data_IF_852636426197
#
_entry.id   IF_852636426197
#
_cell.length_a   1.000
_cell.length_b   1.000
_cell.length_c   1.000
_cell.angle_alpha   90.00
_cell.angle_beta   90.00
_cell.angle_gamma   90.00
#
_symmetry.space_group_name_H-M   'P 1'
#
loop_
_entity.id
_entity.type
_entity.pdbx_description
1 polymer ?
2 non-polymer ?
3 water ?
#
# COMPACT_ATOMS: atom_id res chain seq x y z
N UNK A 2 17.51 -3.31 -27.48
CA UNK A 2 17.84 -2.09 -26.69
C UNK A 2 18.06 -2.45 -25.22
N UNK A 3 19.33 -2.64 -24.82
CA UNK A 3 19.67 -2.99 -23.44
C UNK A 3 18.94 -2.14 -22.40
N UNK A 4 18.18 -2.80 -21.53
CA UNK A 4 17.44 -2.10 -20.48
C UNK A 4 18.34 -2.12 -19.25
N UNK A 5 18.64 -0.95 -18.70
CA UNK A 5 19.54 -0.88 -17.55
C UNK A 5 18.99 -0.25 -16.29
N UNK A 6 19.46 -0.77 -15.16
CA UNK A 6 19.05 -0.26 -13.85
C UNK A 6 20.28 0.17 -13.08
N UNK A 7 20.22 1.33 -12.45
CA UNK A 7 21.34 1.80 -11.64
C UNK A 7 20.87 1.55 -10.21
N UNK A 8 21.59 0.69 -9.50
CA UNK A 8 21.23 0.35 -8.14
C UNK A 8 22.21 0.96 -7.14
N UNK A 9 21.75 1.98 -6.42
CA UNK A 9 22.59 2.66 -5.46
C UNK A 9 22.68 1.94 -4.11
N UNK A 10 23.87 2.00 -3.52
CA UNK A 10 24.14 1.40 -2.22
C UNK A 10 24.69 2.51 -1.33
N UNK A 11 24.43 2.44 -0.03
CA UNK A 11 24.98 3.45 0.87
C UNK A 11 26.48 3.20 0.94
N UNK A 12 27.26 4.26 1.12
CA UNK A 12 28.71 4.15 1.21
C UNK A 12 29.15 4.17 2.67
N UNK A 13 28.19 4.38 3.58
CA UNK A 13 28.47 4.43 5.01
C UNK A 13 28.52 3.02 5.58
N UNK A 14 29.57 2.74 6.36
CA UNK A 14 29.75 1.43 6.96
C UNK A 14 30.54 1.63 8.26
N UNK A 15 29.83 1.77 9.38
CA UNK A 15 30.50 2.00 10.65
C UNK A 15 29.65 1.59 11.84
N UNK A 16 30.28 1.48 13.01
CA UNK A 16 29.61 1.11 14.26
C UNK A 16 28.34 1.94 14.42
N UNK A 17 27.22 1.27 14.65
CA UNK A 17 25.93 1.95 14.75
C UNK A 17 25.03 1.46 15.88
N UNK A 18 24.79 0.15 15.92
CA UNK A 18 23.90 -0.42 16.94
C UNK A 18 24.49 -0.46 18.35
N UNK A 19 23.60 -0.62 19.33
CA UNK A 19 24.00 -0.66 20.74
C UNK A 19 24.94 -1.83 21.04
N UNK A 20 24.78 -2.93 20.31
CA UNK A 20 25.61 -4.10 20.53
C UNK A 20 26.99 -3.90 19.91
N UNK A 21 27.22 -2.70 19.39
CA UNK A 21 28.51 -2.39 18.77
C UNK A 21 28.64 -2.80 17.32
N UNK A 22 27.63 -3.43 16.75
CA UNK A 22 27.72 -3.85 15.35
C UNK A 22 27.53 -2.69 14.39
N UNK A 23 28.08 -2.84 13.19
CA UNK A 23 28.02 -1.81 12.17
C UNK A 23 26.82 -1.89 11.25
N UNK A 24 26.38 -0.74 10.76
CA UNK A 24 25.30 -0.72 9.81
C UNK A 24 25.99 -0.53 8.47
N UNK A 25 25.18 -0.47 7.41
CA UNK A 25 25.72 -0.31 6.07
C UNK A 25 24.64 -0.78 5.12
N UNK A 26 25.01 -1.53 4.08
CA UNK A 26 24.03 -2.02 3.11
C UNK A 26 23.29 -3.25 3.64
N UNK A 27 21.96 -3.17 3.68
CA UNK A 27 21.17 -4.31 4.14
C UNK A 27 21.22 -5.28 2.95
N UNK A 28 21.94 -6.37 3.12
CA UNK A 28 22.13 -7.36 2.05
C UNK A 28 20.98 -7.60 1.07
N UNK A 29 19.84 -8.09 1.56
CA UNK A 29 18.73 -8.38 0.65
C UNK A 29 18.08 -7.19 -0.03
N UNK A 30 18.31 -5.99 0.48
CA UNK A 30 17.73 -4.82 -0.16
C UNK A 30 18.51 -4.54 -1.44
N UNK A 31 19.67 -5.18 -1.58
CA UNK A 31 20.47 -5.02 -2.79
C UNK A 31 20.30 -6.27 -3.65
N UNK A 32 20.31 -7.42 -2.98
CA UNK A 32 20.19 -8.71 -3.65
C UNK A 32 18.83 -9.04 -4.25
N UNK A 33 17.74 -8.81 -3.52
CA UNK A 33 16.43 -9.14 -4.06
C UNK A 33 16.11 -8.28 -5.30
N UNK A 34 16.36 -6.96 -5.24
CA UNK A 34 16.08 -6.13 -6.41
C UNK A 34 16.96 -6.58 -7.59
N UNK A 35 18.22 -6.86 -7.29
CA UNK A 35 19.16 -7.31 -8.31
C UNK A 35 18.57 -8.54 -9.02
N UNK A 36 18.15 -9.52 -8.23
CA UNK A 36 17.56 -10.73 -8.78
C UNK A 36 16.35 -10.43 -9.63
N UNK A 37 15.45 -9.61 -9.11
CA UNK A 37 14.23 -9.28 -9.85
C UNK A 37 14.50 -8.60 -11.19
N UNK A 38 15.42 -7.65 -11.20
CA UNK A 38 15.77 -6.96 -12.44
C UNK A 38 16.43 -7.90 -13.44
N UNK A 39 17.37 -8.71 -12.96
CA UNK A 39 18.08 -9.66 -13.82
C UNK A 39 17.11 -10.67 -14.43
N UNK A 40 16.19 -11.15 -13.61
CA UNK A 40 15.19 -12.12 -14.07
C UNK A 40 14.39 -11.56 -15.23
N UNK A 41 14.15 -10.25 -15.22
CA UNK A 41 13.36 -9.62 -16.27
C UNK A 41 14.18 -9.15 -17.46
N UNK A 42 15.45 -9.52 -17.50
CA UNK A 42 16.31 -9.14 -18.62
C UNK A 42 16.99 -7.80 -18.52
N UNK A 43 16.99 -7.18 -17.35
CA UNK A 43 17.66 -5.90 -17.18
C UNK A 43 19.12 -6.11 -16.81
N UNK A 44 19.98 -5.17 -17.18
CA UNK A 44 21.37 -5.26 -16.79
C UNK A 44 21.40 -4.35 -15.55
N UNK A 45 22.23 -4.70 -14.58
CA UNK A 45 22.31 -3.92 -13.36
C UNK A 45 23.72 -3.43 -13.04
N UNK A 46 23.83 -2.14 -12.74
CA UNK A 46 25.10 -1.54 -12.36
C UNK A 46 24.94 -1.01 -10.94
N UNK A 47 25.90 -1.31 -10.08
CA UNK A 47 25.87 -0.83 -8.71
C UNK A 47 26.67 0.48 -8.62
N UNK A 48 26.32 1.31 -7.66
CA UNK A 48 27.01 2.58 -7.45
C UNK A 48 26.82 3.03 -6.02
N UNK A 49 27.83 3.75 -5.51
CA UNK A 49 27.79 4.31 -4.17
C UNK A 49 28.59 5.60 -4.26
N UNK A 50 28.36 6.50 -3.30
CA UNK A 50 29.06 7.78 -3.27
C UNK A 50 30.58 7.67 -3.44
N UNK A 51 31.16 6.65 -2.81
CA UNK A 51 32.61 6.46 -2.84
C UNK A 51 33.08 5.31 -3.71
N UNK A 52 32.16 4.47 -4.17
CA UNK A 52 32.56 3.33 -4.96
C UNK A 52 32.90 2.17 -4.04
N UNK A 53 32.66 2.37 -2.75
CA UNK A 53 32.93 1.35 -1.76
C UNK A 53 31.71 1.19 -0.84
N UNK A 54 31.63 0.05 -0.16
CA UNK A 54 30.51 -0.19 0.75
C UNK A 54 30.81 -1.33 1.71
N UNK A 55 29.98 -1.44 2.74
CA UNK A 55 30.11 -2.49 3.73
C UNK A 55 28.72 -2.98 4.05
N UNK A 56 28.60 -4.22 4.52
CA UNK A 56 27.29 -4.77 4.83
C UNK A 56 26.81 -4.42 6.24
N UNK A 57 25.51 -4.18 6.38
CA UNK A 57 24.94 -3.92 7.69
C UNK A 57 25.11 -5.28 8.36
N UNK A 58 25.80 -5.32 9.50
CA UNK A 58 26.04 -6.59 10.15
C UNK A 58 24.83 -7.35 10.66
N UNK A 59 23.75 -6.65 10.99
CA UNK A 59 22.55 -7.35 11.44
C UNK A 59 21.89 -8.05 10.25
N UNK A 60 22.06 -7.49 9.05
CA UNK A 60 21.46 -8.08 7.86
C UNK A 60 22.18 -9.37 7.44
N UNK A 61 23.29 -9.68 8.10
CA UNK A 61 24.06 -10.88 7.78
C UNK A 61 23.55 -12.10 8.55
N UNK A 62 22.72 -11.87 9.56
CA UNK A 62 22.17 -12.95 10.37
C UNK A 62 21.33 -13.92 9.55
N UNK A 63 21.29 -15.17 10.00
CA UNK A 63 20.55 -16.22 9.30
C UNK A 63 19.11 -15.87 8.98
N UNK A 64 18.44 -15.14 9.87
CA UNK A 64 17.05 -14.75 9.63
C UNK A 64 16.88 -13.83 8.41
N UNK A 65 17.94 -13.10 8.06
CA UNK A 65 17.89 -12.18 6.93
C UNK A 65 18.69 -12.63 5.71
N UNK A 66 19.55 -13.62 5.91
CA UNK A 66 20.38 -14.12 4.81
C UNK A 66 20.49 -15.63 4.92
N UNK A 67 19.74 -16.32 4.06
CA UNK A 67 19.74 -17.78 4.07
C UNK A 67 19.37 -18.35 2.70
N UNK A 68 19.34 -19.68 2.60
CA UNK A 68 18.99 -20.33 1.35
C UNK A 68 19.76 -19.85 0.13
N UNK A 69 19.05 -19.70 -0.99
CA UNK A 69 19.69 -19.26 -2.23
C UNK A 69 20.43 -17.92 -2.06
N UNK A 70 19.86 -16.99 -1.30
CA UNK A 70 20.50 -15.69 -1.07
C UNK A 70 21.88 -15.87 -0.45
N UNK A 71 21.95 -16.71 0.58
CA UNK A 71 23.21 -16.98 1.26
C UNK A 71 24.20 -17.61 0.30
N UNK A 72 23.72 -18.56 -0.50
CA UNK A 72 24.57 -19.23 -1.49
C UNK A 72 25.13 -18.21 -2.48
N UNK A 73 24.27 -17.33 -2.99
CA UNK A 73 24.73 -16.33 -3.95
C UNK A 73 25.71 -15.35 -3.28
N UNK A 74 25.44 -15.05 -2.02
CA UNK A 74 26.28 -14.14 -1.24
C UNK A 74 27.68 -14.73 -1.01
N UNK A 75 27.74 -16.04 -0.79
CA UNK A 75 29.01 -16.71 -0.53
C UNK A 75 29.82 -17.09 -1.78
N UNK A 76 29.13 -17.33 -2.89
CA UNK A 76 29.79 -17.73 -4.13
C UNK A 76 30.45 -16.52 -4.82
N UNK A 77 31.77 -16.48 -4.78
CA UNK A 77 32.54 -15.39 -5.39
C UNK A 77 32.23 -15.22 -6.88
N UNK A 78 31.85 -16.31 -7.53
CA UNK A 78 31.54 -16.25 -8.95
C UNK A 78 30.08 -16.04 -9.28
N UNK A 79 29.27 -15.67 -8.29
CA UNK A 79 27.86 -15.42 -8.55
C UNK A 79 27.72 -14.13 -9.33
N UNK A 80 26.65 -14.04 -10.14
CA UNK A 80 26.39 -12.85 -10.93
C UNK A 80 26.40 -11.66 -9.98
N UNK A 81 25.77 -11.86 -8.83
CA UNK A 81 25.66 -10.83 -7.80
C UNK A 81 27.03 -10.28 -7.39
N UNK A 82 27.94 -11.17 -6.96
CA UNK A 82 29.26 -10.74 -6.55
C UNK A 82 30.11 -10.14 -7.68
N UNK A 83 30.07 -10.75 -8.86
CA UNK A 83 30.84 -10.24 -10.00
C UNK A 83 30.37 -8.83 -10.36
N UNK A 84 29.07 -8.56 -10.19
CA UNK A 84 28.55 -7.25 -10.51
C UNK A 84 28.93 -6.24 -9.44
N UNK A 85 28.90 -6.67 -8.19
CA UNK A 85 29.26 -5.80 -7.08
C UNK A 85 30.72 -5.37 -7.25
N UNK A 86 31.54 -6.28 -7.75
CA UNK A 86 32.96 -6.00 -7.97
C UNK A 86 33.15 -4.83 -8.93
N UNK A 87 32.21 -4.64 -9.85
CA UNK A 87 32.30 -3.56 -10.83
C UNK A 87 31.58 -2.30 -10.38
N UNK A 88 31.25 -2.22 -9.10
CA UNK A 88 30.55 -1.05 -8.56
C UNK A 88 31.21 0.24 -9.05
N UNK A 89 30.38 1.22 -9.40
CA UNK A 89 30.89 2.50 -9.90
C UNK A 89 30.79 3.64 -8.90
N UNK A 90 31.43 4.75 -9.24
CA UNK A 90 31.37 5.97 -8.44
C UNK A 90 30.44 6.83 -9.28
N UNK A 91 29.79 7.82 -8.68
CA UNK A 91 28.88 8.67 -9.46
C UNK A 91 29.46 9.28 -10.73
N UNK A 92 30.75 9.62 -10.69
CA UNK A 92 31.43 10.22 -11.83
C UNK A 92 31.52 9.27 -13.03
N UNK A 93 31.51 7.97 -12.76
CA UNK A 93 31.60 6.96 -13.81
C UNK A 93 30.24 6.59 -14.39
N UNK A 94 29.19 7.23 -13.90
CA UNK A 94 27.84 6.95 -14.36
C UNK A 94 27.36 7.88 -15.46
N UNK A 95 26.64 7.31 -16.42
CA UNK A 95 26.04 8.09 -17.50
C UNK A 95 24.55 7.91 -17.29
N UNK A 96 23.92 8.90 -16.65
CA UNK A 96 22.51 8.86 -16.35
C UNK A 96 21.59 8.41 -17.49
N UNK A 97 21.85 8.91 -18.69
CA UNK A 97 21.02 8.56 -19.84
C UNK A 97 20.98 7.08 -20.23
N UNK A 98 21.83 6.26 -19.62
CA UNK A 98 21.85 4.84 -19.96
C UNK A 98 20.89 4.00 -19.14
N UNK A 99 20.21 4.61 -18.18
CA UNK A 99 19.30 3.87 -17.32
C UNK A 99 17.82 4.22 -17.43
N UNK A 100 16.99 3.20 -17.24
CA UNK A 100 15.54 3.36 -17.28
C UNK A 100 15.01 3.39 -15.86
N UNK A 101 15.79 2.83 -14.94
CA UNK A 101 15.40 2.79 -13.53
C UNK A 101 16.53 3.14 -12.57
N UNK A 102 16.22 3.97 -11.59
CA UNK A 102 17.17 4.34 -10.54
C UNK A 102 16.56 3.73 -9.28
N UNK A 103 17.26 2.78 -8.68
CA UNK A 103 16.79 2.09 -7.48
C UNK A 103 17.74 2.33 -6.31
N UNK A 104 17.22 2.85 -5.21
CA UNK A 104 18.04 3.10 -4.03
C UNK A 104 17.80 2.04 -2.97
N UNK A 105 18.79 1.16 -2.77
CA UNK A 105 18.68 0.12 -1.75
C UNK A 105 19.03 0.83 -0.45
N UNK A 106 18.84 0.18 0.70
CA UNK A 106 19.13 0.87 1.94
C UNK A 106 19.89 0.14 3.03
N UNK A 107 19.43 0.39 4.25
CA UNK A 107 20.07 -0.10 5.46
C UNK A 107 20.23 1.24 6.17
N UNK A 108 20.36 1.27 7.50
CA UNK A 108 20.48 2.57 8.18
C UNK A 108 21.63 3.45 7.70
N UNK A 109 22.61 2.85 7.03
CA UNK A 109 23.73 3.64 6.54
C UNK A 109 23.31 4.79 5.64
N UNK A 110 22.21 4.60 4.91
CA UNK A 110 21.73 5.62 4.00
C UNK A 110 21.43 6.96 4.70
N UNK A 111 21.10 6.90 5.99
CA UNK A 111 20.77 8.11 6.72
C UNK A 111 21.97 9.05 6.83
N UNK A 112 23.16 8.48 6.67
CA UNK A 112 24.40 9.25 6.76
C UNK A 112 24.85 9.88 5.44
N UNK A 113 24.79 9.13 4.34
CA UNK A 113 25.26 9.67 3.06
C UNK A 113 24.24 10.07 1.99
N UNK A 114 23.09 9.40 1.95
CA UNK A 114 22.10 9.72 0.93
C UNK A 114 21.62 11.17 0.91
N UNK A 115 21.26 11.74 2.07
CA UNK A 115 20.78 13.14 2.07
C UNK A 115 21.78 14.13 1.48
N UNK A 116 23.07 13.82 1.55
CA UNK A 116 24.12 14.70 1.03
C UNK A 116 24.71 14.25 -0.31
N UNK A 117 24.15 13.18 -0.87
CA UNK A 117 24.65 12.66 -2.14
C UNK A 117 24.12 13.45 -3.34
N UNK A 118 24.57 14.69 -3.47
CA UNK A 118 24.15 15.56 -4.58
C UNK A 118 24.32 14.91 -5.94
N UNK A 119 25.46 14.26 -6.17
CA UNK A 119 25.71 13.63 -7.46
C UNK A 119 24.76 12.50 -7.80
N UNK A 120 24.36 11.71 -6.80
CA UNK A 120 23.42 10.61 -7.05
C UNK A 120 22.03 11.20 -7.29
N UNK A 121 21.73 12.29 -6.60
CA UNK A 121 20.44 12.94 -6.74
C UNK A 121 20.30 13.52 -8.14
N UNK A 122 21.40 14.05 -8.68
CA UNK A 122 21.37 14.61 -10.03
C UNK A 122 21.11 13.49 -11.02
N UNK A 123 21.75 12.35 -10.78
CA UNK A 123 21.59 11.19 -11.65
C UNK A 123 20.15 10.69 -11.60
N UNK A 124 19.60 10.56 -10.39
CA UNK A 124 18.22 10.10 -10.25
C UNK A 124 17.28 11.09 -10.95
N UNK A 125 17.51 12.38 -10.69
CA UNK A 125 16.72 13.45 -11.27
C UNK A 125 16.71 13.40 -12.80
N UNK A 126 17.88 13.16 -13.40
CA UNK A 126 18.00 13.10 -14.86
C UNK A 126 17.24 11.89 -15.40
N UNK A 127 17.41 10.75 -14.73
CA UNK A 127 16.74 9.52 -15.13
C UNK A 127 15.22 9.73 -15.09
N UNK A 128 14.76 10.45 -14.08
CA UNK A 128 13.33 10.71 -13.89
C UNK A 128 12.82 11.70 -14.93
N UNK A 129 13.63 12.69 -15.26
CA UNK A 129 13.27 13.71 -16.24
C UNK A 129 13.15 13.09 -17.63
N UNK A 130 13.88 12.00 -17.87
CA UNK A 130 13.85 11.34 -19.17
C UNK A 130 12.74 10.29 -19.27
N UNK A 131 11.80 10.30 -18.33
CA UNK A 131 10.71 9.34 -18.36
C UNK A 131 10.96 8.02 -17.64
N UNK A 132 12.10 7.92 -16.96
CA UNK A 132 12.41 6.69 -16.25
C UNK A 132 11.77 6.63 -14.87
N UNK A 133 12.12 5.59 -14.11
CA UNK A 133 11.56 5.40 -12.78
C UNK A 133 12.56 5.59 -11.64
N UNK A 134 12.08 6.17 -10.55
CA UNK A 134 12.89 6.38 -9.36
C UNK A 134 12.21 5.55 -8.28
N UNK A 135 12.98 4.65 -7.68
CA UNK A 135 12.44 3.77 -6.65
C UNK A 135 13.40 3.74 -5.46
N UNK A 136 12.86 3.47 -4.28
CA UNK A 136 13.67 3.40 -3.07
C UNK A 136 13.00 2.53 -2.01
N UNK A 137 13.80 1.74 -1.31
CA UNK A 137 13.23 0.89 -0.27
C UNK A 137 13.83 1.20 1.10
N UNK A 138 13.05 0.94 2.16
CA UNK A 138 13.50 1.14 3.54
C UNK A 138 13.88 2.59 3.84
N UNK A 139 15.16 2.82 4.12
CA UNK A 139 15.64 4.16 4.40
C UNK A 139 16.11 4.83 3.12
N UNK A 140 15.93 4.15 2.00
CA UNK A 140 16.34 4.72 0.72
C UNK A 140 15.78 6.11 0.46
N UNK A 141 14.53 6.38 0.88
CA UNK A 141 13.94 7.71 0.67
C UNK A 141 14.74 8.86 1.29
N UNK A 142 15.79 8.53 2.03
CA UNK A 142 16.63 9.56 2.63
C UNK A 142 17.24 10.37 1.50
N UNK A 143 17.43 9.72 0.36
CA UNK A 143 18.02 10.39 -0.78
C UNK A 143 17.06 11.41 -1.41
N UNK A 144 15.80 11.36 -1.01
CA UNK A 144 14.80 12.28 -1.53
C UNK A 144 14.98 13.64 -0.87
N UNK A 145 15.81 13.69 0.17
CA UNK A 145 16.06 14.95 0.87
C UNK A 145 16.92 15.84 -0.01
N UNK A 146 16.28 16.75 -0.74
CA UNK A 146 17.02 17.64 -1.61
C UNK A 146 16.96 17.23 -3.07
N UNK A 147 16.22 16.15 -3.35
CA UNK A 147 16.07 15.66 -4.71
C UNK A 147 15.04 16.54 -5.41
N UNK A 148 15.48 17.23 -6.46
CA UNK A 148 14.59 18.14 -7.18
C UNK A 148 14.12 17.62 -8.53
N UNK A 149 12.87 17.93 -8.86
CA UNK A 149 12.29 17.53 -10.14
C UNK A 149 12.81 18.55 -11.16
N UNK A 150 13.74 18.11 -11.99
CA UNK A 150 14.36 18.94 -13.01
C UNK A 150 13.38 19.77 -13.85
N UNK A 151 12.17 19.24 -14.06
CA UNK A 151 11.17 19.93 -14.86
C UNK A 151 10.40 21.02 -14.12
N UNK A 152 10.13 20.80 -12.84
CA UNK A 152 9.37 21.77 -12.06
C UNK A 152 10.21 22.62 -11.11
N UNK A 153 11.31 22.06 -10.64
CA UNK A 153 12.15 22.80 -9.72
C UNK A 153 11.73 22.57 -8.28
N UNK A 154 10.62 21.87 -8.11
CA UNK A 154 10.10 21.57 -6.77
C UNK A 154 10.66 20.24 -6.30
N UNK A 155 10.56 19.94 -4.99
CA UNK A 155 11.09 18.66 -4.53
C UNK A 155 10.40 17.56 -5.33
N UNK A 156 11.15 16.57 -5.77
CA UNK A 156 10.58 15.49 -6.57
C UNK A 156 9.42 14.76 -5.88
N UNK A 157 9.43 14.72 -4.54
CA UNK A 157 8.37 14.03 -3.82
C UNK A 157 7.21 14.92 -3.34
N UNK A 158 7.30 16.23 -3.61
CA UNK A 158 6.24 17.15 -3.19
C UNK A 158 4.92 16.79 -3.86
N UNK A 159 3.89 16.57 -3.05
CA UNK A 159 2.58 16.22 -3.59
C UNK A 159 2.45 14.78 -4.02
N UNK A 160 3.45 13.95 -3.71
CA UNK A 160 3.42 12.53 -4.08
C UNK A 160 3.17 11.66 -2.86
N UNK A 161 2.65 10.46 -3.09
CA UNK A 161 2.41 9.52 -2.01
C UNK A 161 3.56 8.52 -2.00
N UNK A 162 4.14 8.31 -0.83
CA UNK A 162 5.25 7.38 -0.70
C UNK A 162 5.16 6.67 0.64
N UNK A 163 5.95 5.61 0.78
CA UNK A 163 6.04 4.90 2.04
C UNK A 163 7.53 4.74 2.29
N UNK A 164 7.88 4.04 3.35
CA UNK A 164 9.30 3.86 3.67
C UNK A 164 9.41 3.38 5.10
N UNK A 165 10.64 3.22 5.60
CA UNK A 165 10.80 2.74 6.96
C UNK A 165 10.01 3.62 7.92
N UNK A 166 9.30 2.98 8.84
CA UNK A 166 8.45 3.68 9.81
C UNK A 166 9.16 4.22 11.03
N UNK A 167 8.61 5.29 11.60
CA UNK A 167 9.16 5.88 12.81
C UNK A 167 9.03 4.87 13.94
N UNK A 168 7.88 4.22 14.02
CA UNK A 168 7.64 3.24 15.06
C UNK A 168 8.68 2.11 14.97
N UNK A 169 9.09 1.79 13.75
CA UNK A 169 10.09 0.75 13.58
C UNK A 169 11.39 1.13 14.26
N UNK A 170 11.77 2.41 14.14
CA UNK A 170 12.99 2.90 14.77
C UNK A 170 12.88 2.75 16.28
N UNK A 171 11.70 3.03 16.80
CA UNK A 171 11.45 2.94 18.24
C UNK A 171 11.50 1.49 18.71
N UNK A 172 10.85 0.60 17.97
CA UNK A 172 10.83 -0.81 18.33
C UNK A 172 12.25 -1.36 18.36
N UNK A 173 13.09 -0.88 17.44
CA UNK A 173 14.48 -1.33 17.37
C UNK A 173 15.38 -0.63 18.38
N UNK A 174 14.83 0.40 19.04
CA UNK A 174 15.60 1.13 20.02
C UNK A 174 16.72 1.97 19.41
N UNK A 175 16.59 2.31 18.14
CA UNK A 175 17.62 3.11 17.49
C UNK A 175 17.20 4.57 17.37
N UNK A 176 15.97 4.86 17.82
CA UNK A 176 15.47 6.23 17.75
C UNK A 176 16.32 7.20 18.58
N UNK A 177 16.90 6.71 19.67
CA UNK A 177 17.73 7.56 20.50
C UNK A 177 19.06 7.80 19.79
N UNK A 178 19.53 6.80 19.04
CA UNK A 178 20.77 6.92 18.29
C UNK A 178 20.61 7.93 17.16
N UNK A 179 19.47 7.88 16.49
CA UNK A 179 19.20 8.80 15.38
C UNK A 179 19.18 10.24 15.92
N UNK A 180 18.57 10.42 17.08
CA UNK A 180 18.49 11.74 17.68
C UNK A 180 19.88 12.26 18.04
N UNK A 181 20.70 11.38 18.62
CA UNK A 181 22.05 11.74 19.02
C UNK A 181 22.94 12.12 17.84
N UNK A 182 22.71 11.49 16.69
CA UNK A 182 23.51 11.77 15.51
C UNK A 182 22.88 12.80 14.59
N UNK A 183 21.79 13.42 15.05
CA UNK A 183 21.08 14.43 14.28
C UNK A 183 20.72 13.89 12.89
N UNK A 184 20.08 12.71 12.87
CA UNK A 184 19.65 12.09 11.63
C UNK A 184 18.13 12.20 11.54
N UNK A 185 17.61 12.35 10.32
CA UNK A 185 16.17 12.47 10.11
C UNK A 185 15.59 11.16 9.58
N UNK A 186 14.40 10.81 10.05
CA UNK A 186 13.75 9.58 9.60
C UNK A 186 13.08 9.80 8.26
N UNK A 187 12.60 8.71 7.66
CA UNK A 187 11.91 8.80 6.38
C UNK A 187 10.66 9.67 6.52
N UNK A 188 9.91 9.49 7.60
CA UNK A 188 8.71 10.30 7.79
C UNK A 188 9.08 11.77 7.97
N UNK A 189 10.25 12.04 8.52
CA UNK A 189 10.70 13.42 8.69
C UNK A 189 10.89 14.07 7.33
N UNK A 190 11.57 13.34 6.44
CA UNK A 190 11.85 13.83 5.10
C UNK A 190 10.56 14.03 4.31
N UNK A 191 9.65 13.08 4.42
CA UNK A 191 8.38 13.19 3.71
C UNK A 191 7.64 14.44 4.14
N UNK A 192 7.62 14.69 5.45
CA UNK A 192 6.95 15.86 5.97
C UNK A 192 7.60 17.15 5.48
N UNK A 193 8.92 17.20 5.56
CA UNK A 193 9.64 18.39 5.13
C UNK A 193 9.40 18.80 3.69
N UNK A 194 9.40 17.84 2.78
CA UNK A 194 9.22 18.14 1.37
C UNK A 194 7.82 18.00 0.78
N UNK A 195 6.81 18.03 1.64
CA UNK A 195 5.43 17.97 1.20
C UNK A 195 4.93 16.67 0.58
N UNK A 196 5.51 15.55 0.97
CA UNK A 196 5.05 14.27 0.43
C UNK A 196 4.04 13.71 1.42
N UNK A 197 3.14 12.88 0.91
CA UNK A 197 2.14 12.23 1.76
C UNK A 197 2.67 10.84 2.11
N UNK A 198 2.96 10.61 3.39
CA UNK A 198 3.48 9.32 3.83
C UNK A 198 2.34 8.36 4.16
N UNK A 199 2.36 7.19 3.56
CA UNK A 199 1.33 6.19 3.82
C UNK A 199 2.01 4.99 4.46
N UNK A 200 1.55 4.65 5.66
CA UNK A 200 2.17 3.56 6.41
C UNK A 200 1.58 2.17 6.23
N UNK A 201 2.38 1.14 6.55
CA UNK A 201 1.94 -0.25 6.45
C UNK A 201 1.15 -0.52 7.74
N UNK A 202 0.42 -1.63 7.80
CA UNK A 202 -0.31 -1.93 9.03
C UNK A 202 0.73 -2.21 10.13
N UNK A 203 1.71 -3.02 9.78
CA UNK A 203 2.78 -3.37 10.69
C UNK A 203 4.10 -2.89 10.12
N UNK A 204 5.06 -2.48 10.98
CA UNK A 204 6.37 -1.98 10.55
C UNK A 204 7.26 -2.90 9.73
N UNK A 205 7.04 -4.21 9.80
CA UNK A 205 7.87 -5.15 9.06
C UNK A 205 7.16 -5.80 7.87
N UNK A 206 5.94 -5.36 7.57
CA UNK A 206 5.19 -5.94 6.47
C UNK A 206 5.76 -5.62 5.09
N UNK A 207 5.53 -6.53 4.15
CA UNK A 207 5.94 -6.31 2.76
C UNK A 207 4.92 -5.26 2.30
N UNK A 208 5.37 -4.03 2.09
CA UNK A 208 4.45 -2.97 1.69
C UNK A 208 5.16 -1.99 0.78
N UNK A 209 4.54 -1.67 -0.35
CA UNK A 209 5.13 -0.74 -1.30
C UNK A 209 4.05 0.06 -2.01
N UNK A 210 4.46 1.18 -2.60
CA UNK A 210 3.54 2.08 -3.31
C UNK A 210 4.10 2.52 -4.66
N UNK A 211 3.21 2.65 -5.63
CA UNK A 211 3.57 3.12 -6.96
C UNK A 211 2.76 4.39 -7.24
N UNK A 212 3.42 5.55 -7.23
CA UNK A 212 2.73 6.80 -7.53
C UNK A 212 3.35 7.30 -8.84
N UNK A 213 2.75 6.90 -9.95
CA UNK A 213 3.29 7.29 -11.24
C UNK A 213 4.59 6.56 -11.46
N UNK A 214 5.69 7.30 -11.55
CA UNK A 214 7.00 6.69 -11.75
C UNK A 214 7.90 6.80 -10.52
N UNK A 215 7.27 7.03 -9.36
CA UNK A 215 7.98 7.12 -8.10
C UNK A 215 7.51 5.92 -7.27
N UNK A 216 8.42 5.00 -7.01
CA UNK A 216 8.10 3.77 -6.28
C UNK A 216 8.84 3.69 -4.95
N UNK A 217 8.14 3.29 -3.89
CA UNK A 217 8.79 3.18 -2.58
C UNK A 217 8.37 1.92 -1.82
N UNK A 218 9.26 1.45 -0.95
CA UNK A 218 9.01 0.27 -0.15
C UNK A 218 9.39 0.55 1.29
N UNK A 219 8.82 -0.21 2.21
CA UNK A 219 9.05 0.02 3.65
C UNK A 219 10.28 -0.58 4.32
N UNK A 220 10.64 -1.81 3.95
CA UNK A 220 11.71 -2.50 4.65
C UNK A 220 12.28 -3.67 3.83
N UNK A 221 13.13 -4.52 4.46
CA UNK A 221 13.71 -5.65 3.75
C UNK A 221 12.67 -6.57 3.10
N UNK A 222 11.56 -6.80 3.81
CA UNK A 222 10.50 -7.65 3.28
C UNK A 222 9.83 -7.04 2.05
N UNK A 223 10.04 -5.74 1.84
CA UNK A 223 9.44 -5.02 0.71
C UNK A 223 10.39 -4.81 -0.49
N UNK A 224 11.64 -5.26 -0.36
CA UNK A 224 12.60 -5.06 -1.44
C UNK A 224 12.17 -5.64 -2.77
N UNK A 225 11.71 -6.89 -2.77
CA UNK A 225 11.27 -7.55 -4.00
C UNK A 225 10.07 -6.81 -4.61
N UNK A 226 9.06 -6.52 -3.80
CA UNK A 226 7.87 -5.82 -4.28
C UNK A 226 8.23 -4.46 -4.86
N UNK A 227 9.18 -3.78 -4.24
CA UNK A 227 9.58 -2.47 -4.72
C UNK A 227 10.21 -2.60 -6.11
N UNK A 228 11.04 -3.62 -6.29
CA UNK A 228 11.70 -3.87 -7.57
C UNK A 228 10.68 -4.20 -8.66
N UNK A 229 9.74 -5.08 -8.32
CA UNK A 229 8.70 -5.47 -9.27
C UNK A 229 7.93 -4.23 -9.70
N UNK A 230 7.52 -3.41 -8.72
CA UNK A 230 6.78 -2.18 -9.01
C UNK A 230 7.55 -1.22 -9.90
N UNK A 231 8.87 -1.13 -9.70
CA UNK A 231 9.66 -0.20 -10.50
C UNK A 231 9.67 -0.63 -11.96
N UNK A 232 9.61 -1.94 -12.19
CA UNK A 232 9.58 -2.47 -13.56
C UNK A 232 8.22 -2.17 -14.17
N UNK A 233 7.15 -2.48 -13.44
CA UNK A 233 5.80 -2.23 -13.94
C UNK A 233 5.55 -0.75 -14.21
N UNK A 234 6.13 0.12 -13.40
CA UNK A 234 5.92 1.56 -13.55
C UNK A 234 6.54 2.21 -14.77
N UNK A 235 7.33 1.47 -15.53
CA UNK A 235 7.95 2.05 -16.72
C UNK A 235 6.90 2.51 -17.72
N UNK A 236 5.72 1.89 -17.69
CA UNK A 236 4.64 2.26 -18.61
C UNK A 236 3.79 3.42 -18.08
N UNK A 237 4.11 3.90 -16.88
CA UNK A 237 3.39 5.00 -16.26
C UNK A 237 3.86 6.36 -16.76
N UNK B 2 -19.22 9.91 20.75
CA UNK B 2 -19.26 8.80 19.77
C UNK B 2 -18.84 7.48 20.42
N UNK B 3 -19.83 6.64 20.80
CA UNK B 3 -19.53 5.36 21.44
C UNK B 3 -18.81 4.40 20.50
N UNK B 4 -18.09 3.45 21.08
CA UNK B 4 -17.33 2.45 20.32
C UNK B 4 -18.27 1.57 19.51
N UNK B 5 -18.80 2.12 18.43
CA UNK B 5 -19.72 1.37 17.58
C UNK B 5 -19.37 1.52 16.11
N UNK B 6 -19.61 0.46 15.34
CA UNK B 6 -19.31 0.47 13.92
C UNK B 6 -20.56 0.25 13.09
N UNK B 7 -20.70 1.03 12.01
CA UNK B 7 -21.82 0.86 11.11
C UNK B 7 -21.21 0.17 9.89
N UNK B 8 -21.65 -1.06 9.64
CA UNK B 8 -21.11 -1.87 8.52
C UNK B 8 -22.14 -1.95 7.39
N UNK B 9 -21.88 -1.22 6.30
CA UNK B 9 -22.78 -1.20 5.16
C UNK B 9 -22.65 -2.39 4.23
N UNK B 10 -23.80 -2.90 3.78
CA UNK B 10 -23.86 -4.04 2.87
C UNK B 10 -24.62 -3.61 1.61
N UNK B 11 -24.29 -4.19 0.46
CA UNK B 11 -25.01 -3.85 -0.75
C UNK B 11 -26.38 -4.49 -0.68
N UNK B 12 -27.39 -3.82 -1.22
CA UNK B 12 -28.75 -4.36 -1.22
C UNK B 12 -29.09 -5.00 -2.55
N UNK B 13 -28.15 -4.97 -3.49
CA UNK B 13 -28.36 -5.57 -4.81
C UNK B 13 -28.07 -7.07 -4.76
N UNK B 14 -28.96 -7.87 -5.34
CA UNK B 14 -28.79 -9.32 -5.32
C UNK B 14 -29.49 -9.97 -6.52
N UNK B 15 -29.02 -9.65 -7.73
CA UNK B 15 -29.62 -10.21 -8.94
C UNK B 15 -28.60 -11.01 -9.75
N UNK B 16 -29.09 -11.80 -10.70
CA UNK B 16 -28.23 -12.59 -11.56
C UNK B 16 -27.20 -11.62 -12.13
N UNK B 17 -25.93 -12.03 -12.12
CA UNK B 17 -24.86 -11.16 -12.58
C UNK B 17 -23.81 -11.84 -13.46
N UNK B 18 -23.26 -12.95 -12.98
CA UNK B 18 -22.22 -13.66 -13.72
C UNK B 18 -22.70 -14.42 -14.96
N UNK B 19 -21.76 -14.73 -15.85
CA UNK B 19 -22.06 -15.44 -17.08
C UNK B 19 -22.66 -16.82 -16.83
N UNK B 20 -22.34 -17.41 -15.68
CA UNK B 20 -22.86 -18.74 -15.35
C UNK B 20 -24.28 -18.65 -14.79
N UNK B 21 -24.80 -17.43 -14.73
CA UNK B 21 -26.14 -17.23 -14.22
C UNK B 21 -26.23 -16.96 -12.73
N UNK B 22 -25.11 -17.08 -12.02
CA UNK B 22 -25.10 -16.84 -10.57
C UNK B 22 -25.33 -15.38 -10.23
N UNK B 23 -25.85 -15.16 -9.02
CA UNK B 23 -26.16 -13.82 -8.56
C UNK B 23 -25.01 -13.17 -7.79
N UNK B 24 -24.93 -11.86 -7.82
CA UNK B 24 -23.89 -11.19 -7.05
C UNK B 24 -24.62 -10.66 -5.81
N UNK B 25 -23.88 -9.96 -4.97
CA UNK B 25 -24.46 -9.42 -3.75
C UNK B 25 -23.35 -9.17 -2.76
N UNK B 26 -23.60 -9.46 -1.49
CA UNK B 26 -22.59 -9.26 -0.46
C UNK B 26 -21.53 -10.35 -0.52
N UNK B 27 -20.25 -9.97 -0.60
CA UNK B 27 -19.20 -10.97 -0.62
C UNK B 27 -19.02 -11.37 0.84
N UNK B 28 -19.45 -12.58 1.20
CA UNK B 28 -19.40 -13.04 2.58
C UNK B 28 -18.24 -12.59 3.49
N UNK B 29 -17.00 -12.94 3.16
CA UNK B 29 -15.89 -12.55 4.04
C UNK B 29 -15.65 -11.05 4.15
N UNK B 30 -16.18 -10.27 3.22
CA UNK B 30 -16.00 -8.83 3.31
C UNK B 30 -16.90 -8.25 4.39
N UNK B 31 -17.85 -9.06 4.85
CA UNK B 31 -18.74 -8.65 5.92
C UNK B 31 -18.30 -9.38 7.19
N UNK B 32 -17.97 -10.65 7.05
CA UNK B 32 -17.56 -11.50 8.17
C UNK B 32 -16.22 -11.12 8.80
N UNK B 33 -15.19 -10.99 7.98
CA UNK B 33 -13.88 -10.64 8.53
C UNK B 33 -13.90 -9.30 9.25
N UNK B 34 -14.46 -8.25 8.63
CA UNK B 34 -14.47 -6.98 9.35
C UNK B 34 -15.27 -7.10 10.65
N UNK B 35 -16.38 -7.83 10.58
CA UNK B 35 -17.23 -8.04 11.75
C UNK B 35 -16.42 -8.68 12.88
N UNK B 36 -15.71 -9.76 12.59
CA UNK B 36 -14.91 -10.42 13.63
C UNK B 36 -13.89 -9.48 14.23
N UNK B 37 -13.19 -8.74 13.38
CA UNK B 37 -12.15 -7.82 13.85
C UNK B 37 -12.71 -6.75 14.78
N UNK B 38 -13.83 -6.14 14.38
CA UNK B 38 -14.43 -5.11 15.20
C UNK B 38 -14.90 -5.69 16.54
N UNK B 39 -15.58 -6.82 16.50
CA UNK B 39 -16.07 -7.46 17.72
C UNK B 39 -14.91 -7.84 18.64
N UNK B 40 -13.83 -8.31 18.06
CA UNK B 40 -12.65 -8.70 18.82
C UNK B 40 -12.03 -7.52 19.56
N UNK B 41 -12.06 -6.35 18.93
CA UNK B 41 -11.49 -5.14 19.53
C UNK B 41 -12.46 -4.39 20.45
N UNK B 42 -13.59 -5.02 20.73
CA UNK B 42 -14.58 -4.43 21.62
C UNK B 42 -15.61 -3.48 21.04
N UNK B 43 -15.81 -3.52 19.72
CA UNK B 43 -16.78 -2.65 19.08
C UNK B 43 -18.12 -3.34 18.89
N UNK B 44 -19.20 -2.57 19.02
CA UNK B 44 -20.54 -3.08 18.78
C UNK B 44 -20.72 -2.83 17.28
N UNK B 45 -21.42 -3.73 16.59
CA UNK B 45 -21.60 -3.58 15.16
C UNK B 45 -23.05 -3.66 14.70
N UNK B 46 -23.45 -2.70 13.88
CA UNK B 46 -24.80 -2.68 13.31
C UNK B 46 -24.65 -2.79 11.80
N UNK B 47 -25.43 -3.67 11.18
CA UNK B 47 -25.39 -3.82 9.73
C UNK B 47 -26.45 -2.89 9.15
N UNK B 48 -26.26 -2.48 7.90
CA UNK B 48 -27.20 -1.59 7.24
C UNK B 48 -27.10 -1.80 5.73
N UNK B 49 -28.22 -1.61 5.03
CA UNK B 49 -28.25 -1.74 3.58
C UNK B 49 -29.30 -0.73 3.13
N UNK B 50 -29.23 -0.31 1.88
CA UNK B 50 -30.17 0.65 1.34
C UNK B 50 -31.63 0.29 1.58
N UNK B 51 -31.94 -1.00 1.49
CA UNK B 51 -33.31 -1.48 1.65
C UNK B 51 -33.58 -2.21 2.96
N UNK B 52 -32.52 -2.47 3.72
CA UNK B 52 -32.69 -3.21 4.96
C UNK B 52 -32.61 -4.68 4.66
N UNK B 53 -32.40 -5.03 3.39
CA UNK B 53 -32.30 -6.42 2.98
C UNK B 53 -31.06 -6.67 2.11
N UNK B 54 -30.67 -7.93 1.98
CA UNK B 54 -29.50 -8.26 1.17
C UNK B 54 -29.49 -9.73 0.78
N UNK B 55 -28.54 -10.07 -0.09
CA UNK B 55 -28.37 -11.44 -0.54
C UNK B 55 -26.88 -11.68 -0.70
N UNK B 56 -26.45 -12.94 -0.65
CA UNK B 56 -25.03 -13.25 -0.78
C UNK B 56 -24.56 -13.38 -2.23
N UNK B 57 -23.36 -12.89 -2.50
CA UNK B 57 -22.78 -13.05 -3.83
C UNK B 57 -22.55 -14.56 -3.86
N UNK B 58 -23.16 -15.24 -4.82
CA UNK B 58 -23.04 -16.70 -4.89
C UNK B 58 -21.64 -17.24 -5.14
N UNK B 59 -20.78 -16.47 -5.81
CA UNK B 59 -19.43 -16.94 -6.04
C UNK B 59 -18.66 -16.90 -4.73
N UNK B 60 -19.04 -15.98 -3.84
CA UNK B 60 -18.36 -15.85 -2.55
C UNK B 60 -18.73 -16.97 -1.60
N UNK B 61 -19.62 -17.85 -2.03
CA UNK B 61 -20.06 -18.97 -1.22
C UNK B 61 -19.21 -20.21 -1.48
N UNK B 62 -18.43 -20.17 -2.55
CA UNK B 62 -17.57 -21.30 -2.91
C UNK B 62 -16.55 -21.61 -1.81
N UNK B 63 -16.11 -22.86 -1.75
CA UNK B 63 -15.15 -23.28 -0.74
C UNK B 63 -13.89 -22.42 -0.70
N UNK B 64 -13.41 -21.99 -1.87
CA UNK B 64 -12.21 -21.17 -1.92
C UNK B 64 -12.36 -19.85 -1.16
N UNK B 65 -13.58 -19.33 -1.11
CA UNK B 65 -13.83 -18.06 -0.43
C UNK B 65 -14.50 -18.21 0.94
N UNK B 66 -15.08 -19.37 1.20
CA UNK B 66 -15.76 -19.61 2.47
C UNK B 66 -15.49 -21.03 2.96
N UNK B 67 -14.66 -21.14 4.00
CA UNK B 67 -14.30 -22.43 4.55
C UNK B 67 -13.87 -22.32 6.00
N UNK B 68 -13.50 -23.44 6.59
CA UNK B 68 -13.07 -23.44 7.99
C UNK B 68 -14.03 -22.78 8.95
N UNK B 69 -13.49 -22.02 9.90
CA UNK B 69 -14.30 -21.35 10.90
C UNK B 69 -15.34 -20.40 10.30
N UNK B 70 -14.96 -19.70 9.23
CA UNK B 70 -15.88 -18.78 8.56
C UNK B 70 -17.14 -19.53 8.13
N UNK B 71 -16.95 -20.67 7.47
CA UNK B 71 -18.07 -21.48 7.01
C UNK B 71 -18.93 -21.91 8.19
N UNK B 72 -18.28 -22.29 9.29
CA UNK B 72 -18.99 -22.69 10.49
C UNK B 72 -19.85 -21.56 11.01
N UNK B 73 -19.26 -20.39 11.19
CA UNK B 73 -20.01 -19.24 11.69
C UNK B 73 -21.12 -18.86 10.73
N UNK B 74 -20.82 -18.96 9.44
CA UNK B 74 -21.79 -18.64 8.41
C UNK B 74 -23.02 -19.54 8.53
N UNK B 75 -22.78 -20.84 8.72
CA UNK B 75 -23.87 -21.81 8.83
C UNK B 75 -24.57 -21.83 10.18
N UNK B 76 -23.84 -21.44 11.22
CA UNK B 76 -24.42 -21.42 12.57
C UNK B 76 -25.43 -20.29 12.73
N UNK B 77 -26.71 -20.64 12.62
CA UNK B 77 -27.78 -19.67 12.74
C UNK B 77 -27.73 -18.93 14.08
N UNK B 78 -27.04 -19.50 15.06
CA UNK B 78 -26.93 -18.88 16.37
C UNK B 78 -25.63 -18.09 16.56
N UNK B 79 -24.84 -17.97 15.51
CA UNK B 79 -23.58 -17.23 15.60
C UNK B 79 -23.85 -15.75 15.81
N UNK B 80 -22.92 -15.07 16.46
CA UNK B 80 -23.04 -13.64 16.73
C UNK B 80 -23.21 -12.92 15.40
N UNK B 81 -22.55 -13.44 14.37
CA UNK B 81 -22.59 -12.88 13.03
C UNK B 81 -24.02 -12.92 12.52
N UNK B 82 -24.62 -14.11 12.47
CA UNK B 82 -25.98 -14.26 11.98
C UNK B 82 -27.05 -13.56 12.83
N UNK B 83 -26.85 -13.51 14.14
CA UNK B 83 -27.80 -12.84 15.01
C UNK B 83 -27.79 -11.33 14.77
N UNK B 84 -26.62 -10.81 14.45
CA UNK B 84 -26.48 -9.38 14.19
C UNK B 84 -27.01 -9.04 12.81
N UNK B 85 -26.77 -9.92 11.84
CA UNK B 85 -27.26 -9.72 10.49
C UNK B 85 -28.79 -9.68 10.49
N UNK B 86 -29.39 -10.44 11.40
CA UNK B 86 -30.85 -10.50 11.49
C UNK B 86 -31.44 -9.14 11.87
N UNK B 87 -30.63 -8.33 12.55
CA UNK B 87 -31.05 -7.01 13.00
C UNK B 87 -30.64 -5.90 12.03
N UNK B 88 -30.32 -6.27 10.79
CA UNK B 88 -29.90 -5.28 9.81
C UNK B 88 -30.90 -4.13 9.68
N UNK B 89 -30.38 -2.91 9.70
CA UNK B 89 -31.21 -1.70 9.63
C UNK B 89 -31.29 -1.06 8.25
N UNK B 90 -32.20 -0.11 8.12
CA UNK B 90 -32.37 0.67 6.90
C UNK B 90 -31.70 1.99 7.28
N UNK B 91 -31.33 2.81 6.30
CA UNK B 91 -30.69 4.08 6.62
C UNK B 91 -31.48 4.96 7.58
N UNK B 92 -32.80 4.93 7.46
CA UNK B 92 -33.67 5.74 8.33
C UNK B 92 -33.63 5.30 9.79
N UNK B 93 -33.19 4.07 10.05
CA UNK B 93 -33.12 3.58 11.43
C UNK B 93 -31.74 3.80 12.03
N UNK B 94 -30.88 4.50 11.29
CA UNK B 94 -29.51 4.77 11.73
C UNK B 94 -29.30 6.19 12.26
N UNK B 95 -28.51 6.30 13.32
CA UNK B 95 -28.18 7.60 13.90
C UNK B 95 -26.66 7.76 13.76
N UNK B 96 -26.24 8.52 12.76
CA UNK B 96 -24.82 8.74 12.48
C UNK B 96 -23.95 9.06 13.69
N UNK B 97 -24.52 9.79 14.65
CA UNK B 97 -23.79 10.19 15.85
C UNK B 97 -23.37 9.04 16.77
N UNK B 98 -23.94 7.85 16.56
CA UNK B 98 -23.59 6.71 17.42
C UNK B 98 -22.46 5.84 16.90
N UNK B 99 -21.73 6.29 15.90
CA UNK B 99 -20.65 5.47 15.36
C UNK B 99 -19.31 6.17 15.21
N UNK B 100 -18.24 5.42 15.44
CA UNK B 100 -16.88 5.93 15.30
C UNK B 100 -16.37 5.51 13.93
N UNK B 101 -16.92 4.43 13.39
CA UNK B 101 -16.48 3.92 12.10
C UNK B 101 -17.60 3.55 11.14
N UNK B 102 -17.46 3.96 9.89
CA UNK B 102 -18.42 3.63 8.85
C UNK B 102 -17.61 2.70 7.96
N UNK B 103 -18.07 1.47 7.80
CA UNK B 103 -17.36 0.49 7.00
C UNK B 103 -18.21 -0.05 5.85
N UNK B 104 -17.76 0.16 4.62
CA UNK B 104 -18.49 -0.32 3.46
C UNK B 104 -17.94 -1.64 2.96
N UNK B 105 -18.68 -2.73 3.19
CA UNK B 105 -18.25 -4.04 2.71
C UNK B 105 -18.67 -4.06 1.25
N UNK B 106 -18.26 -5.07 0.49
CA UNK B 106 -18.61 -5.07 -0.92
C UNK B 106 -19.14 -6.34 -1.58
N UNK B 107 -18.69 -6.52 -2.83
CA UNK B 107 -19.13 -7.59 -3.70
C UNK B 107 -19.55 -6.75 -4.90
N UNK B 108 -19.67 -7.31 -6.10
CA UNK B 108 -20.04 -6.50 -7.26
C UNK B 108 -21.38 -5.77 -7.12
N UNK B 109 -22.26 -6.29 -6.28
CA UNK B 109 -23.55 -5.66 -6.09
C UNK B 109 -23.49 -4.18 -5.75
N UNK B 110 -22.46 -3.77 -5.01
CA UNK B 110 -22.31 -2.37 -4.62
C UNK B 110 -22.28 -1.43 -5.82
N UNK B 111 -21.82 -1.92 -6.97
CA UNK B 111 -21.76 -1.07 -8.15
C UNK B 111 -23.15 -0.60 -8.58
N UNK B 112 -24.17 -1.32 -8.17
CA UNK B 112 -25.52 -0.97 -8.54
C UNK B 112 -26.23 0.02 -7.59
N UNK B 113 -26.03 -0.15 -6.29
CA UNK B 113 -26.73 0.71 -5.33
C UNK B 113 -25.90 1.74 -4.57
N UNK B 114 -24.64 1.45 -4.30
CA UNK B 114 -23.81 2.38 -3.54
C UNK B 114 -23.69 3.80 -4.11
N UNK B 115 -23.45 3.95 -5.43
CA UNK B 115 -23.33 5.28 -6.03
C UNK B 115 -24.56 6.16 -5.83
N UNK B 116 -25.73 5.54 -5.73
CA UNK B 116 -26.96 6.29 -5.55
C UNK B 116 -27.51 6.28 -4.12
N UNK B 117 -26.76 5.70 -3.19
CA UNK B 117 -27.19 5.62 -1.80
C UNK B 117 -26.89 6.93 -1.06
N UNK B 118 -27.62 7.97 -1.41
CA UNK B 118 -27.43 9.27 -0.79
C UNK B 118 -27.58 9.26 0.72
N UNK B 119 -28.55 8.51 1.24
CA UNK B 119 -28.76 8.48 2.68
C UNK B 119 -27.57 7.86 3.42
N UNK B 120 -26.97 6.82 2.85
CA UNK B 120 -25.81 6.20 3.48
C UNK B 120 -24.60 7.11 3.36
N UNK B 121 -24.52 7.86 2.26
CA UNK B 121 -23.41 8.78 2.06
C UNK B 121 -23.48 9.93 3.06
N UNK B 122 -24.68 10.40 3.37
CA UNK B 122 -24.85 11.49 4.34
C UNK B 122 -24.40 10.97 5.71
N UNK B 123 -24.77 9.73 6.02
CA UNK B 123 -24.38 9.11 7.27
C UNK B 123 -22.85 9.03 7.34
N UNK B 124 -22.24 8.52 6.28
CA UNK B 124 -20.78 8.41 6.23
C UNK B 124 -20.13 9.80 6.38
N UNK B 125 -20.68 10.78 5.68
CA UNK B 125 -20.16 12.14 5.73
C UNK B 125 -20.24 12.69 7.16
N UNK B 126 -21.34 12.39 7.85
CA UNK B 126 -21.50 12.86 9.21
C UNK B 126 -20.50 12.22 10.15
N UNK B 127 -20.33 10.91 10.04
CA UNK B 127 -19.39 10.19 10.90
C UNK B 127 -17.97 10.75 10.70
N UNK B 128 -17.61 11.01 9.45
CA UNK B 128 -16.29 11.54 9.09
C UNK B 128 -16.14 12.94 9.69
N UNK B 129 -17.17 13.76 9.57
CA UNK B 129 -17.15 15.12 10.09
C UNK B 129 -16.96 15.12 11.61
N UNK B 130 -17.49 14.08 12.27
CA UNK B 130 -17.39 13.93 13.73
C UNK B 130 -16.03 13.39 14.17
N UNK B 131 -15.09 13.30 13.23
CA UNK B 131 -13.77 12.80 13.57
C UNK B 131 -13.66 11.29 13.47
N UNK B 132 -14.70 10.66 12.95
CA UNK B 132 -14.69 9.21 12.80
C UNK B 132 -13.96 8.77 11.54
N UNK B 133 -13.97 7.47 11.28
CA UNK B 133 -13.30 6.89 10.13
C UNK B 133 -14.26 6.36 9.07
N UNK B 134 -13.92 6.58 7.81
CA UNK B 134 -14.71 6.08 6.68
C UNK B 134 -13.80 5.06 6.00
N UNK B 135 -14.25 3.81 5.92
CA UNK B 135 -13.47 2.76 5.29
C UNK B 135 -14.31 2.01 4.25
N UNK B 136 -13.64 1.41 3.27
CA UNK B 136 -14.32 0.67 2.22
C UNK B 136 -13.37 -0.36 1.63
N UNK B 137 -13.91 -1.54 1.32
CA UNK B 137 -13.09 -2.59 0.73
C UNK B 137 -13.67 -3.06 -0.60
N UNK B 138 -12.79 -3.52 -1.50
CA UNK B 138 -13.18 -4.05 -2.82
C UNK B 138 -13.92 -3.01 -3.67
N UNK B 139 -15.21 -3.24 -3.94
CA UNK B 139 -15.99 -2.29 -4.73
C UNK B 139 -16.68 -1.28 -3.80
N UNK B 140 -16.41 -1.38 -2.50
CA UNK B 140 -17.01 -0.45 -1.55
C UNK B 140 -16.80 1.01 -1.91
N UNK B 141 -15.66 1.37 -2.51
CA UNK B 141 -15.42 2.78 -2.87
C UNK B 141 -16.47 3.32 -3.83
N UNK B 142 -17.38 2.47 -4.31
CA UNK B 142 -18.44 2.95 -5.19
C UNK B 142 -19.28 3.91 -4.36
N UNK B 143 -19.22 3.73 -3.04
CA UNK B 143 -19.93 4.56 -2.07
C UNK B 143 -19.40 6.00 -2.11
N UNK B 144 -18.17 6.17 -2.58
CA UNK B 144 -17.55 7.49 -2.64
C UNK B 144 -18.03 8.33 -3.82
N UNK B 145 -18.84 7.74 -4.69
CA UNK B 145 -19.33 8.47 -5.85
C UNK B 145 -20.42 9.45 -5.41
N UNK B 146 -20.03 10.71 -5.23
CA UNK B 146 -20.99 11.72 -4.80
C UNK B 146 -20.89 12.03 -3.32
N UNK B 147 -20.00 11.33 -2.61
CA UNK B 147 -19.80 11.53 -1.17
C UNK B 147 -19.11 12.87 -0.96
N UNK B 148 -19.71 13.73 -0.14
CA UNK B 148 -19.18 15.06 0.10
C UNK B 148 -18.61 15.26 1.50
N UNK B 149 -17.56 16.07 1.59
CA UNK B 149 -16.93 16.39 2.86
C UNK B 149 -17.71 17.59 3.39
N UNK B 150 -18.41 17.38 4.50
CA UNK B 150 -19.23 18.41 5.13
C UNK B 150 -18.45 19.70 5.45
N UNK B 151 -17.16 19.56 5.75
CA UNK B 151 -16.34 20.71 6.11
C UNK B 151 -15.93 21.62 4.96
N UNK B 152 -15.89 21.08 3.75
CA UNK B 152 -15.45 21.85 2.60
C UNK B 152 -16.45 21.94 1.45
N UNK B 153 -17.35 20.97 1.36
CA UNK B 153 -18.31 20.98 0.28
C UNK B 153 -17.72 20.34 -0.98
N UNK B 154 -16.51 19.81 -0.86
CA UNK B 154 -15.84 19.15 -1.98
C UNK B 154 -15.99 17.63 -1.85
N UNK B 155 -15.68 16.89 -2.92
CA UNK B 155 -15.81 15.43 -2.82
C UNK B 155 -14.90 14.96 -1.69
N UNK B 156 -15.40 14.07 -0.85
CA UNK B 156 -14.63 13.57 0.28
C UNK B 156 -13.29 12.95 -0.13
N UNK B 157 -13.25 12.28 -1.27
CA UNK B 157 -12.00 11.65 -1.69
C UNK B 157 -11.09 12.54 -2.54
N UNK B 158 -11.52 13.76 -2.80
CA UNK B 158 -10.71 14.68 -3.60
C UNK B 158 -9.38 14.98 -2.89
N UNK B 159 -8.28 14.75 -3.58
CA UNK B 159 -6.98 15.01 -3.00
C UNK B 159 -6.51 13.91 -2.04
N UNK B 160 -7.28 12.83 -1.94
CA UNK B 160 -6.92 11.72 -1.06
C UNK B 160 -6.37 10.55 -1.87
N UNK B 161 -5.59 9.70 -1.22
CA UNK B 161 -5.05 8.51 -1.89
C UNK B 161 -5.88 7.33 -1.42
N UNK B 162 -6.36 6.53 -2.37
CA UNK B 162 -7.15 5.35 -2.02
C UNK B 162 -6.77 4.19 -2.93
N UNK B 163 -7.25 3.01 -2.58
CA UNK B 163 -7.05 1.85 -3.43
C UNK B 163 -8.43 1.21 -3.51
N UNK B 164 -8.53 0.06 -4.17
CA UNK B 164 -9.83 -0.60 -4.30
C UNK B 164 -9.74 -1.62 -5.42
N UNK B 165 -10.85 -2.28 -5.73
CA UNK B 165 -10.81 -3.31 -6.77
C UNK B 165 -10.22 -2.74 -8.06
N UNK B 166 -9.30 -3.50 -8.66
CA UNK B 166 -8.61 -3.07 -9.88
C UNK B 166 -9.34 -3.31 -11.18
N UNK B 167 -9.10 -2.43 -12.16
CA UNK B 167 -9.70 -2.57 -13.48
C UNK B 167 -9.20 -3.88 -14.09
N UNK B 168 -7.92 -4.17 -13.90
CA UNK B 168 -7.35 -5.41 -14.45
C UNK B 168 -8.06 -6.63 -13.88
N UNK B 169 -8.48 -6.53 -12.63
CA UNK B 169 -9.18 -7.64 -12.01
C UNK B 169 -10.52 -7.89 -12.70
N UNK B 170 -11.19 -6.82 -13.12
CA UNK B 170 -12.49 -6.96 -13.78
C UNK B 170 -12.30 -7.69 -15.12
N UNK B 171 -11.22 -7.33 -15.81
CA UNK B 171 -10.90 -7.92 -17.11
C UNK B 171 -10.57 -9.40 -16.97
N UNK B 172 -9.76 -9.73 -15.95
CA UNK B 172 -9.36 -11.12 -15.72
C UNK B 172 -10.59 -11.99 -15.45
N UNK B 173 -11.53 -11.46 -14.68
CA UNK B 173 -12.75 -12.18 -14.35
C UNK B 173 -13.76 -12.19 -15.50
N UNK B 174 -13.49 -11.39 -16.52
CA UNK B 174 -14.39 -11.33 -17.66
C UNK B 174 -15.70 -10.63 -17.34
N UNK B 175 -15.70 -9.77 -16.33
CA UNK B 175 -16.90 -9.06 -15.95
C UNK B 175 -16.93 -7.65 -16.53
N UNK B 176 -15.82 -7.25 -17.16
CA UNK B 176 -15.74 -5.94 -17.77
C UNK B 176 -16.86 -5.74 -18.78
N UNK B 177 -17.21 -6.81 -19.49
CA UNK B 177 -18.28 -6.77 -20.49
C UNK B 177 -19.63 -6.48 -19.85
N UNK B 178 -19.81 -6.98 -18.62
CA UNK B 178 -21.05 -6.78 -17.90
C UNK B 178 -21.14 -5.34 -17.42
N UNK B 179 -20.04 -4.84 -16.86
CA UNK B 179 -20.00 -3.48 -16.37
C UNK B 179 -20.34 -2.49 -17.47
N UNK B 180 -19.80 -2.73 -18.66
CA UNK B 180 -20.05 -1.86 -19.80
C UNK B 180 -21.51 -1.94 -20.23
N UNK B 181 -22.06 -3.16 -20.22
CA UNK B 181 -23.45 -3.37 -20.61
C UNK B 181 -24.43 -2.73 -19.64
N UNK B 182 -24.13 -2.79 -18.35
CA UNK B 182 -25.01 -2.24 -17.32
C UNK B 182 -24.66 -0.80 -16.95
N UNK B 183 -23.77 -0.18 -17.73
CA UNK B 183 -23.35 1.19 -17.51
C UNK B 183 -22.85 1.43 -16.09
N UNK B 184 -21.98 0.55 -15.61
CA UNK B 184 -21.42 0.65 -14.27
C UNK B 184 -20.00 1.22 -14.32
N UNK B 185 -19.61 1.93 -13.28
CA UNK B 185 -18.28 2.52 -13.22
C UNK B 185 -17.41 1.73 -12.25
N UNK B 186 -16.15 1.53 -12.62
CA UNK B 186 -15.22 0.80 -11.77
C UNK B 186 -14.69 1.73 -10.69
N UNK B 187 -14.06 1.15 -9.68
CA UNK B 187 -13.49 1.92 -8.58
C UNK B 187 -12.48 2.92 -9.13
N UNK B 188 -11.62 2.49 -10.05
CA UNK B 188 -10.66 3.43 -10.61
C UNK B 188 -11.38 4.56 -11.36
N UNK B 189 -12.53 4.28 -11.96
CA UNK B 189 -13.30 5.32 -12.68
C UNK B 189 -13.77 6.37 -11.68
N UNK B 190 -14.26 5.89 -10.54
CA UNK B 190 -14.77 6.76 -9.49
C UNK B 190 -13.66 7.63 -8.92
N UNK B 191 -12.50 7.04 -8.71
CA UNK B 191 -11.36 7.77 -8.15
C UNK B 191 -10.98 8.92 -9.08
N UNK B 192 -10.91 8.65 -10.38
CA UNK B 192 -10.56 9.70 -11.33
C UNK B 192 -11.61 10.79 -11.41
N UNK B 193 -12.89 10.39 -11.42
CA UNK B 193 -13.98 11.35 -11.50
C UNK B 193 -14.05 12.32 -10.32
N UNK B 194 -13.60 11.88 -9.14
CA UNK B 194 -13.67 12.76 -7.98
C UNK B 194 -12.34 13.27 -7.45
N UNK B 195 -11.32 13.27 -8.30
CA UNK B 195 -10.02 13.79 -7.93
C UNK B 195 -9.14 13.06 -6.94
N UNK B 196 -9.40 11.77 -6.75
CA UNK B 196 -8.60 10.98 -5.82
C UNK B 196 -7.43 10.35 -6.57
N UNK B 197 -6.38 10.01 -5.84
CA UNK B 197 -5.22 9.37 -6.42
C UNK B 197 -5.38 7.87 -6.14
N UNK B 198 -5.54 7.07 -7.19
CA UNK B 198 -5.70 5.63 -7.03
C UNK B 198 -4.32 4.97 -7.01
N UNK B 199 -4.04 4.25 -5.94
CA UNK B 199 -2.78 3.55 -5.76
C UNK B 199 -3.07 2.06 -5.83
N UNK B 200 -2.48 1.42 -6.83
CA UNK B 200 -2.73 0.00 -7.08
C UNK B 200 -1.85 -1.02 -6.39
N UNK B 201 -2.40 -2.23 -6.18
CA UNK B 201 -1.65 -3.31 -5.55
C UNK B 201 -0.76 -3.88 -6.66
N UNK B 202 0.21 -4.71 -6.32
CA UNK B 202 1.08 -5.30 -7.33
C UNK B 202 0.25 -6.27 -8.17
N UNK B 203 -0.55 -7.09 -7.48
CA UNK B 203 -1.42 -8.05 -8.13
C UNK B 203 -2.87 -7.77 -7.75
N UNK B 204 -3.84 -8.03 -8.63
CA UNK B 204 -5.26 -7.78 -8.34
C UNK B 204 -5.88 -8.46 -7.13
N UNK B 205 -5.31 -9.58 -6.69
CA UNK B 205 -5.86 -10.34 -5.57
C UNK B 205 -5.07 -10.24 -4.27
N UNK B 206 -4.02 -9.42 -4.25
CA UNK B 206 -3.20 -9.30 -3.04
C UNK B 206 -3.90 -8.58 -1.88
N UNK B 207 -3.45 -8.87 -0.67
CA UNK B 207 -3.98 -8.21 0.52
C UNK B 207 -3.28 -6.86 0.47
N UNK B 208 -4.03 -5.82 0.12
CA UNK B 208 -3.46 -4.48 0.00
C UNK B 208 -4.47 -3.46 0.49
N UNK B 209 -4.01 -2.53 1.32
CA UNK B 209 -4.88 -1.50 1.84
C UNK B 209 -4.10 -0.21 2.09
N UNK B 210 -4.83 0.88 2.21
CA UNK B 210 -4.23 2.19 2.42
C UNK B 210 -4.96 2.97 3.52
N UNK B 211 -4.21 3.73 4.30
CA UNK B 211 -4.77 4.61 5.33
C UNK B 211 -4.31 6.02 4.98
N UNK B 212 -5.23 6.90 4.62
CA UNK B 212 -4.91 8.29 4.32
C UNK B 212 -5.68 9.10 5.35
N UNK B 213 -5.07 9.26 6.53
CA UNK B 213 -5.72 9.97 7.60
C UNK B 213 -6.82 9.09 8.19
N UNK B 214 -8.07 9.50 7.99
CA UNK B 214 -9.22 8.76 8.49
C UNK B 214 -10.03 8.11 7.36
N UNK B 215 -9.45 8.10 6.16
CA UNK B 215 -10.07 7.48 4.98
C UNK B 215 -9.28 6.21 4.71
N UNK B 216 -9.92 5.05 4.88
CA UNK B 216 -9.27 3.76 4.71
C UNK B 216 -9.87 2.89 3.60
N UNK B 217 -9.02 2.27 2.78
CA UNK B 217 -9.51 1.45 1.67
C UNK B 217 -8.74 0.14 1.46
N UNK B 218 -9.44 -0.86 0.93
CA UNK B 218 -8.85 -2.16 0.66
C UNK B 218 -9.19 -2.58 -0.76
N UNK B 219 -8.42 -3.51 -1.33
CA UNK B 219 -8.63 -3.93 -2.71
C UNK B 219 -9.60 -5.07 -2.97
N UNK B 220 -9.67 -6.04 -2.08
CA UNK B 220 -10.46 -7.23 -2.36
C UNK B 220 -10.76 -8.05 -1.10
N UNK B 221 -11.34 -9.25 -1.27
CA UNK B 221 -11.65 -10.11 -0.12
C UNK B 221 -10.43 -10.37 0.75
N UNK B 222 -9.28 -10.61 0.11
CA UNK B 222 -8.05 -10.86 0.82
C UNK B 222 -7.61 -9.66 1.67
N UNK B 223 -8.14 -8.48 1.37
CA UNK B 223 -7.79 -7.26 2.09
C UNK B 223 -8.81 -6.83 3.14
N UNK B 224 -9.91 -7.55 3.24
CA UNK B 224 -10.96 -7.18 4.18
C UNK B 224 -10.49 -7.09 5.63
N UNK B 225 -9.72 -8.09 6.07
CA UNK B 225 -9.22 -8.08 7.44
C UNK B 225 -8.31 -6.88 7.70
N UNK B 226 -7.36 -6.64 6.80
CA UNK B 226 -6.44 -5.52 6.96
C UNK B 226 -7.14 -4.16 6.93
N UNK B 227 -8.17 -4.05 6.10
CA UNK B 227 -8.92 -2.81 5.99
C UNK B 227 -9.62 -2.54 7.32
N UNK B 228 -10.15 -3.58 7.94
CA UNK B 228 -10.82 -3.43 9.22
C UNK B 228 -9.80 -3.05 10.30
N UNK B 229 -8.65 -3.69 10.28
CA UNK B 229 -7.60 -3.38 11.24
C UNK B 229 -7.20 -1.93 11.08
N UNK B 230 -7.03 -1.51 9.83
CA UNK B 230 -6.65 -0.13 9.56
C UNK B 230 -7.69 0.87 10.05
N UNK B 231 -8.97 0.58 9.85
CA UNK B 231 -10.01 1.52 10.27
C UNK B 231 -9.98 1.78 11.77
N UNK B 232 -9.59 0.76 12.54
CA UNK B 232 -9.50 0.89 13.99
C UNK B 232 -8.26 1.70 14.38
N UNK B 233 -7.11 1.37 13.80
CA UNK B 233 -5.90 2.11 14.13
C UNK B 233 -6.00 3.57 13.69
N UNK B 234 -6.79 3.82 12.66
CA UNK B 234 -6.95 5.17 12.12
C UNK B 234 -7.75 6.11 13.02
N UNK B 235 -8.43 5.57 14.04
CA UNK B 235 -9.23 6.40 14.94
C UNK B 235 -8.41 7.46 15.68
N UNK B 236 -7.08 7.43 15.49
CA UNK B 236 -6.21 8.41 16.13
C UNK B 236 -5.70 9.45 15.14
N UNK B 237 -6.34 9.54 13.98
CA UNK B 237 -5.94 10.49 12.95
C UNK B 237 -6.93 11.64 12.82
X LIG C 1 -20.03 17.84 13.63
X LIG C 1 -21.59 17.49 13.66
X LIG C 1 -19.37 18.59 12.66
X LIG C 1 -20.12 18.78 11.56
X LIG C 1 -18.28 18.86 13.07
X LIG C 1 -17.06 18.94 14.04
#
# INVERSE_FOLDING_TARGET
>A
MAPKKVLLALTSYNDVFYSDGMKTGVFVVEALHPFNTFRKEGFEVDFVSETGKFGWDEHSLAKDFLNGQDETDFKNKDSDFNKTLAKIKTPKEVNADDYQIFMASAGHGTLFDYPKAKDLQDIASEIYANGGVVAAVCHGPAMFDGLTDKKTGRPLIEGKSITGFTDVGETIMGVDSILKAKNLATVEDVAKKYGAKYLAPVGPWDDYSITDGRLVTGVNPASAHSTAVRSIDALKN
>B
MAPKKVLLALTSYNDVFYSDGMKTGVFVVEALHPFNTFRKEGFEVDFVSETGKFGWDEHSLAKDFLNGQDETDFKNKDSDFNKTLAKIKTPKEVNADDYQIFMASAGHGTLFDYPKAKDLQDIASEIYANGGVVAAVCHGPAMFDGLTDKKTGRPLIEGKSITGFTDVGETIMGVDSILKAKNLATVEDVAKKYGAKYLAPVGPWDDYSITDGRLVTGVNPASAHSTAVRSIDALKN
>C hetero
1 GOL C1 O1 C2 O2 C3 O3
#
